data_IF_306149144237
#
_entry.id   IF_306149144237
#
_cell.length_a   1.000
_cell.length_b   1.000
_cell.length_c   1.000
_cell.angle_alpha   90.00
_cell.angle_beta   90.00
_cell.angle_gamma   90.00
#
_symmetry.space_group_name_H-M   'P 1'
#
loop_
_entity.id
_entity.type
_entity.pdbx_description
1 polymer ?
#
# COMPACT_ATOMS: atom_id res chain seq x y z
N UNK A 1 19.26 -15.14 -3.05
CA UNK A 1 20.51 -15.35 -2.73
C UNK A 1 21.58 -14.37 -2.89
N UNK A 2 22.13 -13.74 -1.55
CA UNK A 2 23.17 -12.81 -1.12
C UNK A 2 24.51 -12.69 -1.74
N UNK A 3 24.94 -11.74 -2.31
CA UNK A 3 26.30 -11.87 -2.98
C UNK A 3 26.73 -11.27 -1.60
N UNK A 4 28.27 -11.92 -1.89
CA UNK A 4 28.58 -12.39 -0.53
C UNK A 4 30.05 -11.21 -0.69
N UNK A 5 30.83 -10.83 0.12
CA UNK A 5 32.34 -10.08 0.21
C UNK A 5 33.18 -10.80 -0.24
N UNK A 6 33.09 -11.95 -0.51
CA UNK A 6 34.40 -13.32 -0.76
C UNK A 6 33.50 -12.92 -2.75
N UNK A 7 32.53 -13.08 -2.82
CA UNK A 7 31.95 -13.18 -4.40
C UNK A 7 32.74 -11.75 -4.64
N UNK A 8 32.15 -10.49 -4.25
CA UNK A 8 32.96 -9.20 -4.65
C UNK A 8 34.66 -9.24 -5.31
N UNK A 9 34.86 -9.72 -3.77
CA UNK A 9 36.76 -9.70 -4.13
C UNK A 9 37.49 -10.78 -4.94
N UNK A 10 36.67 -12.23 -5.63
CA UNK A 10 36.75 -12.91 -6.50
C UNK A 10 36.65 -12.46 -8.11
N UNK A 11 36.01 -11.32 -8.46
CA UNK A 11 36.00 -10.35 -9.75
C UNK A 11 37.31 -9.60 -9.45
N UNK A 12 37.89 -9.14 -7.84
CA UNK A 12 39.00 -8.59 -8.40
C UNK A 12 40.88 -9.27 -8.69
N UNK A 13 40.62 -10.23 -7.91
CA UNK A 13 41.80 -11.37 -8.22
C UNK A 13 41.98 -11.44 -9.48
N UNK A 14 42.89 -10.78 -9.99
CA UNK A 14 43.33 -11.14 -11.55
C UNK A 14 43.88 -10.16 -12.89
N UNK A 15 42.67 -8.96 -12.91
CA UNK A 15 42.92 -8.20 -13.40
C UNK A 15 43.70 -7.02 -13.30
N UNK A 16 44.54 -6.43 -14.27
CA UNK A 16 45.28 -5.49 -14.57
C UNK A 16 44.41 -3.99 -13.92
N UNK A 17 45.01 -3.81 -12.73
CA UNK A 17 44.13 -2.54 -11.90
C UNK A 17 44.61 -0.81 -12.56
N UNK A 18 44.54 -1.13 -13.79
CA UNK A 18 44.75 0.61 -14.49
C UNK A 18 43.38 1.17 -13.96
N UNK A 19 43.17 2.60 -13.61
CA UNK A 19 42.21 3.19 -13.36
C UNK A 19 40.80 2.98 -13.97
N UNK A 20 41.47 3.10 -15.37
CA UNK A 20 40.22 2.97 -16.33
C UNK A 20 39.62 1.87 -16.80
N UNK A 21 39.84 0.62 -15.97
CA UNK A 21 39.26 -0.39 -16.06
C UNK A 21 38.21 -0.55 -14.92
N UNK A 22 38.66 -0.32 -13.70
CA UNK A 22 38.22 0.20 -12.21
C UNK A 22 36.49 0.83 -12.62
N UNK A 23 37.23 1.93 -13.05
CA UNK A 23 36.08 2.91 -13.88
C UNK A 23 34.78 2.05 -14.65
N UNK A 24 35.31 1.77 -15.75
CA UNK A 24 34.39 0.83 -16.80
C UNK A 24 33.92 0.17 -15.77
N UNK A 25 34.18 -0.99 -14.82
CA UNK A 25 33.59 -2.15 -14.23
C UNK A 25 32.83 -1.81 -12.86
N UNK A 26 32.74 -0.15 -12.77
CA UNK A 26 32.02 0.42 -11.45
C UNK A 26 31.00 0.97 -12.33
N UNK A 27 31.38 1.85 -13.44
CA UNK A 27 30.05 2.02 -14.40
C UNK A 27 29.08 0.83 -14.80
N UNK A 28 29.92 -0.42 -15.33
CA UNK A 28 28.85 -1.63 -15.57
C UNK A 28 27.77 -1.78 -13.99
N UNK A 29 28.46 -1.79 -13.15
CA UNK A 29 27.87 -2.53 -12.04
C UNK A 29 26.54 -1.33 -11.74
N UNK A 30 26.61 -0.10 -11.72
CA UNK A 30 26.22 0.65 -11.29
C UNK A 30 24.98 0.58 -12.79
N UNK A 31 25.17 0.84 -13.91
CA UNK A 31 24.31 0.28 -14.93
C UNK A 31 23.16 -1.04 -14.58
N UNK A 32 23.66 -1.81 -13.95
CA UNK A 32 23.11 -3.05 -14.14
C UNK A 32 22.11 -3.31 -12.44
N UNK A 33 22.84 -2.33 -11.84
CA UNK A 33 22.29 -2.45 -10.43
C UNK A 33 20.90 -1.22 -10.28
N UNK A 34 20.93 0.05 -10.93
CA UNK A 34 20.23 1.11 -11.11
C UNK A 34 18.67 0.38 -11.70
N UNK A 35 18.33 -0.52 -12.52
CA UNK A 35 16.75 -1.21 -12.89
C UNK A 35 16.88 -2.23 -11.56
N UNK A 36 17.80 -2.43 -10.88
CA UNK A 36 17.11 -3.61 -9.45
C UNK A 36 16.62 -2.42 -8.52
N UNK A 37 17.20 -1.25 -8.30
CA UNK A 37 16.73 -0.07 -7.53
C UNK A 37 15.51 0.31 -7.79
N UNK A 38 14.87 0.53 -8.96
CA UNK A 38 13.69 1.10 -9.81
C UNK A 38 12.97 -0.10 -9.20
N UNK A 39 13.14 -1.49 -9.45
CA UNK A 39 12.02 -2.64 -9.24
C UNK A 39 12.03 -2.60 -7.58
N UNK A 40 13.12 -2.51 -6.84
CA UNK A 40 12.79 -2.44 -5.34
C UNK A 40 12.27 -1.48 -4.72
N UNK A 41 12.51 -0.22 -5.38
CA UNK A 41 11.61 0.93 -4.76
C UNK A 41 9.83 0.76 -5.35
N UNK A 42 9.67 0.37 -6.64
CA UNK A 42 8.25 0.16 -7.30
C UNK A 42 8.01 -1.07 -6.22
N UNK A 43 8.54 -2.49 -5.93
CA UNK A 43 7.86 -2.91 -5.26
C UNK A 43 7.77 -3.19 -3.28
N UNK A 44 8.39 -2.08 -3.26
CA UNK A 44 8.12 -1.56 -1.81
C UNK A 44 7.31 -0.20 -1.75
N UNK A 45 7.20 0.77 -2.65
CA UNK A 45 6.52 1.85 -2.71
C UNK A 45 5.67 2.55 -3.66
N UNK A 46 5.81 1.31 -5.30
CA UNK A 46 4.71 1.52 -6.09
C UNK A 46 4.01 0.86 -6.45
N UNK A 47 3.98 -0.79 -6.02
CA UNK A 47 2.78 -1.60 -5.87
C UNK A 47 1.41 -1.32 -4.63
N UNK A 48 0.50 -2.32 -5.20
CA UNK A 48 -0.50 -2.17 -3.85
C UNK A 48 -0.16 -3.08 -2.83
N UNK A 49 0.05 -2.38 -1.57
CA UNK A 49 0.15 -3.61 -0.62
C UNK A 49 -0.40 -4.17 0.39
N UNK A 50 -0.15 -5.34 0.89
CA UNK A 50 -1.77 -5.61 2.01
C UNK A 50 -1.14 -5.01 3.06
N UNK A 51 -2.02 -3.59 3.87
CA UNK A 51 -1.70 -3.18 4.90
C UNK A 51 -2.40 -4.18 6.11
N UNK A 52 -2.38 -3.25 7.28
CA UNK A 52 -2.79 -3.93 8.61
C UNK A 52 -3.74 -3.77 8.59
N UNK A 53 -4.19 -4.97 9.44
CA UNK A 53 -5.85 -5.11 9.90
C UNK A 53 -6.43 -3.51 10.47
N UNK A 54 -7.88 -2.99 9.99
CA UNK A 54 -8.37 -2.04 10.96
C UNK A 54 -9.19 -2.48 11.69
N UNK A 55 -9.51 -2.34 13.05
CA UNK A 55 -10.55 -2.59 13.96
C UNK A 55 -10.75 -1.52 14.52
N UNK A 56 -11.48 -1.94 15.95
CA UNK A 56 -11.80 -0.25 16.58
C UNK A 56 -10.71 0.41 17.11
N UNK A 57 -9.29 -0.28 17.96
CA UNK A 57 -8.21 0.11 18.33
C UNK A 57 -7.77 1.16 17.15
N UNK A 58 -7.77 1.03 16.13
CA UNK A 58 -7.02 2.11 14.75
C UNK A 58 -7.96 2.29 13.42
N UNK A 59 -9.37 2.71 13.92
CA UNK A 59 -10.40 2.98 13.06
C UNK A 59 -10.34 4.21 12.34
N UNK A 60 -9.84 4.89 12.62
CA UNK A 60 -9.41 6.21 11.45
C UNK A 60 -9.05 5.84 10.07
N UNK A 61 -10.00 5.71 9.73
CA UNK A 61 -9.86 5.82 8.00
C UNK A 61 -8.91 7.24 6.90
N UNK A 62 -8.81 8.12 7.82
CA UNK A 62 -7.98 9.11 7.34
C UNK A 62 -6.36 9.51 7.16
N UNK A 63 -5.95 8.28 8.34
CA UNK A 63 -4.67 7.80 8.25
C UNK A 63 -4.12 6.37 8.14
N UNK A 64 -4.86 5.82 7.55
CA UNK A 64 -4.98 4.36 6.37
C UNK A 64 -3.33 4.80 5.54
N UNK A 65 -2.59 3.84 4.91
CA UNK A 65 -1.62 3.59 4.12
C UNK A 65 -2.30 3.30 2.79
N UNK A 66 -1.80 3.80 1.69
CA UNK A 66 -2.51 3.13 0.33
C UNK A 66 -2.14 2.01 0.20
N UNK A 67 -3.18 0.67 -0.30
CA UNK A 67 -3.06 -0.53 0.01
C UNK A 67 -4.05 -1.32 0.16
N UNK A 68 -4.42 -2.82 0.35
CA UNK A 68 -5.44 -3.28 0.85
C UNK A 68 -5.86 -3.76 2.46
N UNK A 69 -6.39 -3.29 2.68
CA UNK A 69 -6.77 -3.82 4.51
C UNK A 69 -7.65 -4.56 4.84
N UNK A 70 -7.74 -5.75 5.07
CA UNK A 70 -8.83 -6.09 6.07
C UNK A 70 -9.19 -5.24 7.18
N UNK A 71 -10.69 -5.34 7.78
CA UNK A 71 -11.10 -4.52 8.73
C UNK A 71 -12.22 -5.76 9.62
N UNK A 72 -12.60 -5.60 10.37
CA UNK A 72 -13.30 -6.11 10.86
C UNK A 72 -13.81 -5.37 12.43
N UNK A 73 -15.28 -5.35 12.68
CA UNK A 73 -15.94 -4.67 13.59
C UNK A 73 -17.12 -5.81 14.11
N UNK A 74 -17.18 -6.14 15.57
CA UNK A 74 -17.99 -7.32 16.43
C UNK A 74 -18.82 -6.28 17.01
N UNK A 75 -19.66 -7.68 17.88
CA UNK A 75 -20.57 -6.88 18.64
C UNK A 75 -19.55 -6.03 19.86
N UNK A 76 -18.73 -6.25 20.40
CA UNK A 76 -17.71 -5.85 21.61
C UNK A 76 -16.97 -4.52 21.07
N UNK A 77 -17.06 -4.48 19.78
CA UNK A 77 -16.47 -3.19 18.72
C UNK A 77 -16.61 -3.01 17.83
N UNK A 78 -18.16 -2.37 17.34
CA UNK A 78 -18.97 -1.98 16.51
C UNK A 78 -18.18 -0.75 16.04
N UNK A 79 -18.34 -0.51 14.57
CA UNK A 79 -18.20 0.99 14.00
C UNK A 79 -18.17 1.66 14.75
N UNK A 80 -17.01 2.61 15.14
CA UNK A 80 -17.44 3.91 16.09
C UNK A 80 -18.15 4.64 15.44
N UNK A 81 -19.14 5.53 16.35
CA UNK A 81 -20.11 6.67 15.74
C UNK A 81 -19.40 7.76 15.97
N UNK A 82 -19.87 8.74 15.20
CA UNK A 82 -19.49 10.25 14.21
C UNK A 82 -18.03 9.62 13.57
N UNK A 83 -17.56 8.73 13.19
CA UNK A 83 -16.28 7.73 12.71
C UNK A 83 -16.35 8.86 11.20
N UNK A 84 -14.97 8.55 10.32
CA UNK A 84 -15.00 8.48 9.16
C UNK A 84 -15.51 7.72 8.19
N UNK A 85 -16.33 6.22 8.92
CA UNK A 85 -16.65 5.33 8.22
C UNK A 85 -17.54 5.98 7.43
N UNK A 86 -18.44 4.92 6.36
CA UNK A 86 -19.82 5.15 5.89
C UNK A 86 -20.89 5.44 6.93
N UNK A 87 -21.55 6.07 7.10
CA UNK A 87 -22.76 6.38 7.99
C UNK A 87 -23.55 5.61 8.20
N UNK A 88 -23.79 4.25 7.30
CA UNK A 88 -24.32 3.08 7.47
C UNK A 88 -24.00 2.00 8.12
N UNK A 89 -22.36 1.96 8.48
CA UNK A 89 -22.04 1.42 9.16
C UNK A 89 -21.59 1.59 9.90
N UNK A 90 -21.52 2.88 11.03
CA UNK A 90 -21.52 3.40 11.89
C UNK A 90 -22.88 2.75 12.78
N UNK A 91 -22.03 2.47 14.19
CA UNK A 91 -23.03 1.63 15.52
C UNK A 91 -23.56 0.45 14.60
N UNK A 92 -22.52 -0.22 13.67
CA UNK A 92 -22.98 -2.15 13.17
C UNK A 92 -22.03 -2.31 13.66
N UNK A 93 -22.04 -4.21 13.31
CA UNK A 93 -21.06 -4.91 13.08
C UNK A 93 -20.52 -5.21 11.50
N UNK A 94 -19.40 -5.53 10.72
CA UNK A 94 -19.17 -5.55 9.76
C UNK A 94 -17.68 -5.76 9.62
N UNK A 95 -17.56 -6.68 8.25
CA UNK A 95 -16.08 -6.88 8.24
C UNK A 95 -15.92 -6.91 6.73
N UNK A 96 -14.52 -7.14 5.92
CA UNK A 96 -14.57 -7.23 4.80
C UNK A 96 -13.14 -6.45 4.31
N UNK A 97 -12.99 -5.73 3.14
CA UNK A 97 -11.76 -5.42 2.50
C UNK A 97 -11.79 -3.53 2.49
N UNK A 98 -11.08 -2.89 2.61
CA UNK A 98 -10.95 -1.49 2.47
C UNK A 98 -9.93 -1.29 1.66
N UNK A 99 -10.04 -0.99 -0.05
CA UNK A 99 -8.53 -0.28 -0.90
C UNK A 99 -8.63 1.12 -0.42
N UNK A 100 -7.29 1.65 -0.53
CA UNK A 100 -7.39 2.48 -0.16
C UNK A 100 -5.72 3.08 -1.61
N UNK A 101 -6.15 3.91 -2.77
CA UNK A 101 -5.21 3.93 -3.81
C UNK A 101 -4.55 5.71 -3.71
N UNK A 102 -3.66 6.33 -3.86
CA UNK A 102 -2.76 7.14 -3.34
C UNK A 102 -2.51 7.48 -2.50
N UNK A 103 -1.44 8.67 -2.55
CA UNK A 103 -0.66 8.90 -1.26
C UNK A 103 -0.44 10.67 -1.30
N UNK A 104 -0.29 11.14 -0.20
CA UNK A 104 0.20 12.50 0.53
C UNK A 104 -1.23 13.10 -0.12
N UNK A 105 -0.94 14.90 -1.02
CA UNK A 105 -2.30 15.76 -1.02
C UNK A 105 -3.01 15.40 -2.23
N UNK A 106 -2.06 14.24 -3.15
CA UNK A 106 -3.04 13.94 -4.51
C UNK A 106 -4.50 13.71 -4.01
N UNK A 107 -5.14 12.95 -5.87
CA UNK A 107 -6.42 12.36 -5.57
C UNK A 107 -6.10 11.14 -4.91
N UNK A 108 -7.09 10.72 -3.98
CA UNK A 108 -6.88 9.45 -2.82
C UNK A 108 -8.36 9.05 -3.26
N UNK A 109 -8.31 7.48 -3.38
CA UNK A 109 -9.33 6.69 -3.21
C UNK A 109 -9.67 5.50 -2.38
N UNK A 110 -10.95 5.87 -1.78
CA UNK A 110 -11.64 4.23 -1.13
C UNK A 110 -12.03 4.00 -1.44
N UNK A 111 -12.00 2.44 -1.40
CA UNK A 111 -13.29 1.51 -1.73
C UNK A 111 -13.15 0.50 -0.14
N UNK A 112 -14.48 0.48 0.07
CA UNK A 112 -14.89 -0.52 0.91
C UNK A 112 -15.95 -1.50 0.44
N UNK A 113 -15.86 -2.91 0.36
CA UNK A 113 -15.93 -3.74 -0.01
C UNK A 113 -16.38 -4.85 1.41
N UNK A 114 -17.21 -4.99 1.86
CA UNK A 114 -18.33 -5.24 3.15
C UNK A 114 -19.21 -6.55 2.93
N UNK A 115 -19.23 -7.01 4.28
CA UNK A 115 -20.00 -8.14 4.16
C UNK A 115 -21.22 -8.12 4.19
N UNK A 116 -22.11 -8.55 3.55
CA UNK A 116 -23.63 -8.49 2.83
C UNK A 116 -23.87 -7.55 1.76
N UNK A 117 -22.56 -7.58 1.42
CA UNK A 117 -23.01 -6.98 -0.40
C UNK A 117 -22.73 -5.51 -0.72
N UNK A 118 -22.41 -4.71 0.23
CA UNK A 118 -22.24 -3.80 0.12
C UNK A 118 -20.84 -2.90 0.52
N UNK A 119 -20.94 -2.50 -0.82
CA UNK A 119 -19.98 -1.23 -1.87
C UNK A 119 -20.12 0.54 -1.14
N UNK A 120 -18.65 0.85 -0.58
CA UNK A 120 -18.60 2.15 -0.48
C UNK A 120 -17.38 2.78 -1.18
N UNK A 121 -17.74 3.93 -1.55
CA UNK A 121 -16.53 4.61 -2.18
C UNK A 121 -16.63 6.30 -2.18
N UNK A 122 -14.91 6.67 -1.51
CA UNK A 122 -15.28 7.91 -1.46
C UNK A 122 -13.90 8.64 -2.21
N UNK A 123 -13.49 9.77 -2.44
CA UNK A 123 -12.72 10.24 -3.20
C UNK A 123 -11.82 11.20 -2.04
N UNK A 124 -10.66 11.76 -2.26
CA UNK A 124 -9.81 12.71 -1.26
C UNK A 124 -9.96 13.79 -2.54
N UNK A 125 -10.46 14.70 -2.84
CA UNK A 125 -9.95 15.73 -3.95
C UNK A 125 -10.28 17.35 -3.15
N UNK A 126 -9.17 18.03 -4.00
CA UNK A 126 -9.69 19.55 -3.26
C UNK A 126 -9.56 19.83 -1.89
N UNK A 127 -8.57 19.10 -1.35
CA UNK A 127 -8.25 19.17 0.40
C UNK A 127 -8.56 18.76 1.06
N UNK A 128 -10.10 17.72 0.62
CA UNK A 128 -10.78 17.60 1.94
C UNK A 128 -11.26 15.61 1.12
N UNK A 129 -11.83 14.91 2.11
CA UNK A 129 -12.15 13.53 1.67
C UNK A 129 -13.82 14.30 1.17
N UNK A 130 -14.46 13.73 0.05
CA UNK A 130 -16.12 13.58 -0.12
C UNK A 130 -16.95 13.09 0.63
N UNK A 131 -18.04 12.75 0.75
CA UNK A 131 -18.63 11.83 1.52
C UNK A 131 -18.78 10.58 0.81
N UNK A 132 -19.45 9.09 1.51
CA UNK A 132 -19.48 8.35 0.68
C UNK A 132 -20.21 8.17 0.14
N UNK A 133 -20.30 7.61 -1.13
CA UNK A 133 -20.94 7.24 -2.32
C UNK A 133 -21.34 5.35 -1.77
N UNK A 134 -22.49 5.24 -1.82
CA UNK A 134 -23.43 3.88 -2.21
C UNK A 134 -22.88 2.96 -3.24
N UNK A 135 -21.91 2.54 -3.82
CA UNK A 135 -21.81 2.04 -5.14
C UNK A 135 -22.49 0.68 -5.21
N UNK A 136 -23.20 -0.32 -4.45
CA UNK A 136 -23.99 -1.18 -4.31
C UNK A 136 -24.84 -1.76 -3.08
N UNK A 137 -25.56 -1.94 -3.11
CA UNK A 137 -26.45 -2.31 -1.56
C UNK A 137 -27.01 -3.79 -1.62
N UNK A 138 -26.86 -4.48 -2.98
CA UNK A 138 -26.97 -6.19 -2.76
C UNK A 138 -26.80 -6.49 -4.06
N UNK A 139 -26.04 -8.40 -4.21
CA UNK A 139 -26.24 -8.80 -5.50
C UNK A 139 -27.42 -9.45 -5.84
N UNK A 140 -27.17 -10.31 -7.35
CA UNK A 140 -28.58 -10.67 -8.34
C UNK A 140 -28.73 -12.51 -7.52
N UNK A 141 -29.82 -12.03 -7.48
CA UNK A 141 -31.12 -13.35 -6.88
C UNK A 141 -30.53 -14.50 -7.79
#
# INVERSE_FOLDING_TARGET
MAITAKDIASIFTGMDLGAEKIAGNFNKLLEENIGQDDQLDTLNNKTLQVGNFIGKDNSDLNNVSMGVHGFGFWEEGKVPANSNWPKTMQGNVGWGYLIHLGTGDNCKLQLICCTGGWMFMRIYAGTAWDKWTIVQTKYEQ
#
